data_IF_724665704566
#
_entry.id   IF_724665704566
#
_cell.length_a   1.000
_cell.length_b   1.000
_cell.length_c   1.000
_cell.angle_alpha   90.00
_cell.angle_beta   90.00
_cell.angle_gamma   90.00
#
_symmetry.space_group_name_H-M   'P 1'
#
loop_
_entity.id
_entity.type
_entity.pdbx_description
1 polymer ?
#
# COMPACT_ATOMS: atom_id res chain seq x y z
N UNK A 1 -26.08 -29.49 -4.49
CA UNK A 1 -25.34 -28.62 -4.55
C UNK A 1 -24.69 -27.92 -3.51
N UNK A 2 -23.51 -28.24 -3.25
CA UNK A 2 -22.83 -27.81 -2.00
C UNK A 2 -22.36 -26.54 -2.33
N UNK A 3 -23.12 -25.52 -1.64
CA UNK A 3 -22.97 -24.36 -1.84
C UNK A 3 -21.54 -23.74 -1.37
N UNK A 4 -20.95 -22.97 -1.37
CA UNK A 4 -19.46 -22.50 -1.54
C UNK A 4 -19.49 -21.90 -0.17
N UNK A 5 -19.22 -21.84 0.98
CA UNK A 5 -19.55 -21.11 2.46
C UNK A 5 -18.60 -19.85 2.07
N UNK A 6 -18.93 -18.79 1.11
CA UNK A 6 -18.33 -17.32 1.10
C UNK A 6 -18.14 -17.14 2.46
N UNK A 7 -17.05 -17.48 3.00
CA UNK A 7 -15.99 -16.75 3.69
C UNK A 7 -15.88 -15.01 3.73
N UNK A 8 -16.30 -14.32 4.50
CA UNK A 8 -16.40 -13.29 4.35
C UNK A 8 -15.24 -12.64 4.90
N UNK A 9 -14.72 -12.58 4.31
CA UNK A 9 -13.20 -11.84 4.41
C UNK A 9 -13.03 -10.39 6.18
N UNK A 10 -12.81 -11.21 6.86
CA UNK A 10 -12.55 -9.88 8.12
C UNK A 10 -11.92 -9.02 8.55
N UNK A 11 -12.33 -7.98 8.75
CA UNK A 11 -11.72 -6.81 8.54
C UNK A 11 -11.27 -6.65 9.68
N UNK A 12 -10.13 -6.07 9.99
CA UNK A 12 -8.92 -5.52 11.03
C UNK A 12 -8.83 -3.96 10.94
N UNK A 13 -8.77 -3.18 12.15
CA UNK A 13 -8.13 -2.42 12.24
C UNK A 13 -6.69 -2.66 12.45
N UNK A 14 -5.75 -1.64 11.44
CA UNK A 14 -4.22 -1.74 11.48
C UNK A 14 -3.64 -0.52 12.07
N UNK A 15 -4.46 0.47 12.09
CA UNK A 15 -4.20 2.13 12.69
C UNK A 15 -5.17 3.29 12.44
N UNK A 16 -5.34 4.21 13.53
CA UNK A 16 -6.18 5.16 13.33
C UNK A 16 -5.45 5.91 14.31
N UNK A 17 -5.73 7.07 14.10
CA UNK A 17 -5.14 8.80 14.87
C UNK A 17 -6.44 9.38 14.89
N UNK A 18 -6.35 10.53 15.16
CA UNK A 18 -7.12 12.10 14.24
C UNK A 18 -7.54 12.37 12.75
N UNK A 19 -6.25 12.18 12.25
CA UNK A 19 -6.68 12.31 11.14
C UNK A 19 -6.95 11.59 9.97
N UNK A 20 -6.57 10.24 10.26
CA UNK A 20 -7.22 8.72 9.32
C UNK A 20 -7.35 7.76 10.14
N UNK A 21 -8.02 6.71 9.79
CA UNK A 21 -8.42 5.20 10.00
C UNK A 21 -7.81 4.60 9.12
N UNK A 22 -6.86 3.29 9.12
CA UNK A 22 -6.63 2.20 8.30
C UNK A 22 -7.15 0.80 8.40
N UNK A 23 -7.73 0.11 7.56
CA UNK A 23 -8.48 -1.18 7.95
C UNK A 23 -7.76 -1.67 6.66
N UNK A 24 -7.74 -3.12 7.03
CA UNK A 24 -7.56 -4.21 6.42
C UNK A 24 -8.85 -4.97 5.70
N UNK A 25 -9.22 -5.66 4.68
CA UNK A 25 -10.47 -6.86 4.77
C UNK A 25 -9.58 -7.36 3.11
N UNK A 26 -9.78 -8.63 3.63
CA UNK A 26 -8.72 -9.66 2.70
C UNK A 26 -7.28 -9.25 2.04
N UNK A 27 -7.36 -8.64 0.76
CA UNK A 27 -6.12 -8.37 -0.19
C UNK A 27 -6.24 -6.95 -0.31
N UNK A 28 -7.19 -5.73 0.50
CA UNK A 28 -7.09 -4.55 0.62
C UNK A 28 -6.68 -4.14 1.53
N UNK A 29 -6.28 -3.01 1.56
CA UNK A 29 -6.19 -1.70 2.84
C UNK A 29 -7.09 -0.72 2.30
N UNK A 30 -7.85 -0.20 3.58
CA UNK A 30 -8.42 1.07 2.84
C UNK A 30 -8.01 2.30 4.12
N UNK A 31 -7.89 3.46 3.64
CA UNK A 31 -7.21 4.82 4.03
C UNK A 31 -8.58 5.63 4.14
N UNK A 32 -9.19 5.47 5.50
CA UNK A 32 -10.43 6.35 6.34
C UNK A 32 -9.75 7.95 6.09
N UNK A 33 -9.82 9.42 5.54
CA UNK A 33 -9.61 10.47 5.75
C UNK A 33 -10.57 11.25 6.76
N UNK A 34 -10.22 11.60 8.01
CA UNK A 34 -11.07 12.08 9.05
C UNK A 34 -11.17 13.36 9.11
N UNK A 35 -10.14 14.15 8.39
CA UNK A 35 -10.01 15.45 8.72
C UNK A 35 -11.35 16.20 7.62
N UNK A 36 -11.39 16.96 7.94
CA UNK A 36 -12.30 18.34 7.32
C UNK A 36 -11.41 18.74 6.06
N UNK A 37 -10.34 18.81 5.37
CA UNK A 37 -9.16 18.63 4.14
C UNK A 37 -9.02 17.73 3.74
N UNK A 38 -8.85 17.69 1.97
CA UNK A 38 -7.90 16.82 1.57
C UNK A 38 -6.73 16.55 2.10
N UNK A 39 -6.42 15.16 1.96
CA UNK A 39 -4.67 14.59 2.10
C UNK A 39 -4.18 13.70 0.93
N UNK A 40 -3.09 14.14 1.36
CA UNK A 40 -2.61 13.28 0.14
C UNK A 40 -1.69 11.84 0.90
N UNK A 41 -0.96 11.00 0.78
CA UNK A 41 -0.61 9.87 1.20
C UNK A 41 0.72 9.32 0.53
N UNK A 42 1.94 9.60 0.83
CA UNK A 42 3.05 9.12 -0.07
C UNK A 42 3.64 8.12 0.76
N UNK A 43 3.74 7.10 0.55
CA UNK A 43 4.22 5.60 1.37
C UNK A 43 5.09 4.42 0.28
N UNK A 44 5.52 4.04 1.66
CA UNK A 44 6.47 2.60 1.21
C UNK A 44 5.99 1.88 1.76
N UNK A 45 6.24 0.48 0.97
CA UNK A 45 6.01 -0.86 1.69
C UNK A 45 6.97 -1.46 1.68
N UNK A 46 7.75 -2.14 3.14
CA UNK A 46 8.29 -3.09 2.48
C UNK A 46 8.04 -4.52 3.35
N UNK A 47 8.40 -5.31 2.11
CA UNK A 47 8.02 -6.75 2.24
C UNK A 47 8.95 -7.78 2.58
N UNK A 48 8.94 -8.25 3.99
CA UNK A 48 9.68 -9.90 4.34
C UNK A 48 11.07 -9.17 4.47
N UNK A 49 10.43 -7.47 4.87
CA UNK A 49 12.47 -6.88 4.77
C UNK A 49 13.31 -6.28 3.98
N UNK A 50 12.90 -6.94 2.51
CA UNK A 50 13.73 -6.70 1.36
C UNK A 50 12.73 -6.30 0.41
N UNK A 51 11.27 -6.62 -0.04
CA UNK A 51 10.83 -6.08 -1.25
C UNK A 51 10.32 -4.60 -0.66
N UNK A 52 10.89 -3.75 -2.15
CA UNK A 52 10.47 -2.42 -1.91
C UNK A 52 9.10 -2.37 -2.91
N UNK A 53 8.26 -1.83 -2.11
CA UNK A 53 7.01 -0.80 -3.07
C UNK A 53 6.39 0.20 -2.94
N UNK A 54 5.91 1.00 -3.37
CA UNK A 54 5.16 2.34 -3.42
C UNK A 54 4.03 1.49 -4.07
N UNK A 55 3.20 1.90 -3.24
CA UNK A 55 1.59 1.52 -3.90
C UNK A 55 0.86 2.60 -3.87
N UNK A 56 1.01 4.14 -2.80
CA UNK A 56 0.69 5.03 -3.10
C UNK A 56 1.90 6.35 -3.30
N UNK A 57 2.01 6.37 -4.70
CA UNK A 57 2.60 7.52 -5.00
C UNK A 57 1.91 8.68 -5.40
N UNK A 58 3.23 9.80 -4.61
CA UNK A 58 2.41 10.69 -4.36
C UNK A 58 1.65 12.15 -5.00
N UNK A 59 1.48 11.41 -6.64
CA UNK A 59 0.72 13.00 -7.29
C UNK A 59 -0.55 11.67 -7.75
N UNK A 60 -1.09 10.97 -7.30
CA UNK A 60 -2.16 10.36 -7.18
C UNK A 60 -3.16 9.79 -6.12
N UNK A 61 -2.02 9.90 -4.86
CA UNK A 61 -2.85 9.12 -4.03
C UNK A 61 -3.35 10.46 -2.71
N UNK A 62 -4.84 11.01 -3.22
CA UNK A 62 -5.18 11.99 -2.81
C UNK A 62 -6.90 11.65 -2.34
N UNK A 63 -7.09 12.23 -1.08
CA UNK A 63 -8.28 11.63 -0.24
C UNK A 63 -8.98 13.09 -0.05
N UNK A 64 -10.22 13.40 -0.60
CA UNK A 64 -11.17 14.05 -0.14
C UNK A 64 -11.41 14.07 1.13
N UNK A 65 -11.68 15.48 1.59
CA UNK A 65 -12.33 15.53 2.90
C UNK A 65 -13.56 14.42 3.45
N UNK A 66 -13.09 13.76 4.65
CA UNK A 66 -14.13 12.75 4.61
C UNK A 66 -14.37 11.69 3.96
N UNK A 67 -13.60 11.23 2.95
CA UNK A 67 -13.32 10.30 1.66
C UNK A 67 -12.75 9.21 1.91
N UNK A 68 -12.74 8.28 1.31
CA UNK A 68 -11.97 6.76 1.40
C UNK A 68 -10.74 6.51 0.39
N UNK A 69 -9.82 5.96 0.43
CA UNK A 69 -9.02 5.00 -0.39
C UNK A 69 -8.70 3.91 -0.47
N UNK A 70 -9.03 2.69 -1.27
CA UNK A 70 -8.92 1.49 -1.05
C UNK A 70 -7.76 0.92 -2.35
N UNK A 71 -6.92 0.29 -1.83
CA UNK A 71 -5.82 -0.11 -2.96
C UNK A 71 -5.50 -1.73 -2.34
N UNK A 72 -5.97 -2.41 -3.23
CA UNK A 72 -5.61 -3.83 -3.45
C UNK A 72 -4.08 -4.01 -3.09
N UNK A 73 -3.75 -4.75 -1.86
CA UNK A 73 -2.46 -5.45 -1.53
C UNK A 73 -2.12 -6.36 -1.97
N UNK A 74 -2.85 -7.61 -2.85
CA UNK A 74 -2.57 -8.52 -3.21
C UNK A 74 -1.85 -9.04 -4.37
N UNK A 75 -1.46 -8.16 -5.68
CA UNK A 75 -0.85 -7.71 -6.33
C UNK A 75 -0.42 -6.11 -6.84
N UNK A 76 1.27 -6.11 -6.80
CA UNK A 76 1.61 -4.77 -7.12
C UNK A 76 3.32 -5.08 -7.67
N UNK A 77 3.71 -4.08 -8.49
CA UNK A 77 4.82 -3.64 -8.98
C UNK A 77 5.73 -3.42 -7.28
N UNK A 78 7.17 -4.49 -7.87
CA UNK A 78 7.82 -4.33 -6.58
C UNK A 78 9.06 -4.24 -6.80
N UNK A 79 10.27 -3.64 -6.21
CA UNK A 79 11.91 -3.22 -6.44
C UNK A 79 12.13 -4.31 -5.50
N UNK A 80 13.18 -5.64 -5.78
CA UNK A 80 13.90 -6.26 -5.17
C UNK A 80 15.66 -5.93 -5.18
N UNK A 81 16.08 -4.84 -4.58
CA UNK A 81 17.61 -4.65 -4.91
C UNK A 81 18.40 -5.85 -4.74
N UNK A 82 18.22 -7.28 -4.26
CA UNK A 82 19.13 -8.46 -4.51
C UNK A 82 18.96 -9.28 -5.47
N UNK A 83 17.64 -8.87 -6.45
CA UNK A 83 16.77 -9.58 -7.28
C UNK A 83 17.49 -9.34 -8.50
N UNK A 84 18.46 -9.87 -9.63
CA UNK A 84 18.75 -9.50 -11.20
C UNK A 84 17.37 -9.91 -11.85
N UNK A 85 16.66 -9.12 -12.17
CA UNK A 85 15.11 -9.68 -13.18
C UNK A 85 15.92 -10.03 -14.65
N UNK A 86 15.68 -11.95 -14.88
CA UNK A 86 16.34 -11.79 -16.10
C UNK A 86 15.28 -11.03 -17.59
N UNK A 87 16.09 -10.60 -18.65
CA UNK A 87 15.40 -9.02 -19.40
C UNK A 87 14.08 -9.89 -20.46
N UNK A 88 13.30 -10.64 -20.05
CA UNK A 88 12.15 -11.00 -20.76
C UNK A 88 11.14 -10.51 -20.72
N UNK A 89 10.66 -9.14 -20.03
CA UNK A 89 9.59 -8.34 -20.23
C UNK A 89 9.60 -6.95 -20.85
N UNK A 90 10.11 -6.78 -22.21
CA UNK A 90 10.10 -5.45 -23.24
C UNK A 90 9.19 -4.35 -22.90
N UNK A 91 8.57 -4.21 -21.69
CA UNK A 91 8.33 -2.96 -20.99
C UNK A 91 9.43 -2.24 -19.79
N UNK A 92 10.13 -2.67 -19.60
CA UNK A 92 10.99 -2.48 -18.77
C UNK A 92 12.20 -1.69 -19.33
N UNK A 93 12.08 -0.97 -20.31
CA UNK A 93 13.24 -0.57 -21.36
C UNK A 93 13.42 0.91 -20.65
N UNK A 94 12.99 1.34 -19.54
CA UNK A 94 13.20 2.91 -19.20
C UNK A 94 13.34 2.86 -17.60
N UNK A 95 13.86 1.47 -16.94
CA UNK A 95 14.59 1.80 -15.78
C UNK A 95 15.72 1.52 -15.75
N UNK A 96 16.75 2.25 -16.02
CA UNK A 96 17.94 2.82 -15.30
C UNK A 96 18.35 2.95 -13.96
N UNK A 97 17.80 2.17 -13.04
CA UNK A 97 18.00 2.08 -11.20
C UNK A 97 17.51 1.45 -10.42
N UNK A 98 16.22 0.05 -11.51
CA UNK A 98 15.46 -0.64 -9.92
C UNK A 98 14.92 -1.70 -11.48
N UNK A 99 15.45 -3.20 -10.74
CA UNK A 99 14.75 -4.59 -11.00
C UNK A 99 13.74 -4.75 -10.66
N UNK A 100 12.28 -3.67 -11.47
CA UNK A 100 11.17 -4.06 -10.99
C UNK A 100 10.72 -5.25 -11.59
N UNK A 101 9.48 -6.00 -10.85
CA UNK A 101 8.90 -7.19 -11.16
C UNK A 101 7.39 -7.07 -10.53
N UNK A 102 6.65 -7.82 -10.70
CA UNK A 102 4.99 -7.82 -10.25
C UNK A 102 5.51 -9.10 -9.09
N UNK A 103 5.55 -8.24 -8.26
CA UNK A 103 4.96 -9.36 -7.04
C UNK A 103 3.45 -9.36 -6.57
N UNK A 104 2.91 -11.27 -6.03
CA UNK A 104 2.04 -11.78 -5.35
C UNK A 104 1.89 -11.84 -4.18
N UNK A 105 1.16 -10.76 -3.28
CA UNK A 105 1.76 -11.33 -1.88
C UNK A 105 1.19 -12.83 -1.63
N UNK A 106 1.96 -13.55 -0.66
CA UNK A 106 1.87 -14.87 0.08
C UNK A 106 1.05 -14.70 1.61
N UNK A 107 -0.25 -15.55 1.74
CA UNK A 107 -0.27 -15.36 2.81
C UNK A 107 1.24 -15.99 4.32
N UNK A 108 0.90 -14.90 4.79
CA UNK A 108 1.86 -14.82 5.94
C UNK A 108 3.24 -13.63 6.01
N UNK A 109 3.50 -13.24 4.39
CA UNK A 109 4.38 -12.14 4.50
C UNK A 109 4.34 -11.12 5.18
N UNK A 110 5.21 -10.95 5.58
CA UNK A 110 4.77 -9.59 6.70
C UNK A 110 5.42 -7.83 5.77
N UNK A 111 4.85 -7.20 5.67
CA UNK A 111 4.03 -5.74 5.34
C UNK A 111 5.00 -4.99 6.52
N UNK A 112 5.87 -4.16 6.27
CA UNK A 112 6.23 -3.04 7.07
C UNK A 112 5.57 -1.84 6.38
N UNK A 113 4.84 -0.53 6.57
CA UNK A 113 4.00 0.55 5.70
C UNK A 113 5.10 1.48 6.50
N UNK A 114 5.60 2.38 6.15
CA UNK A 114 6.08 3.82 6.46
C UNK A 114 5.18 4.90 5.01
N UNK A 115 4.56 5.53 5.70
CA UNK A 115 3.89 6.74 5.27
C UNK A 115 4.13 8.16 5.93
N UNK A 116 3.79 9.10 4.96
CA UNK A 116 3.22 10.76 5.28
C UNK A 116 2.31 10.89 4.74
N UNK A 117 1.54 11.67 5.63
CA UNK A 117 0.58 12.68 5.25
C UNK A 117 0.38 14.29 5.12
N UNK A 118 0.21 14.25 3.72
CA UNK A 118 0.43 15.66 3.77
C UNK A 118 -0.85 16.69 3.21
N UNK A 119 -0.89 17.82 3.37
CA UNK A 119 -1.87 18.39 2.85
C UNK A 119 -1.55 19.01 1.61
N UNK A 120 -2.25 20.17 1.40
CA UNK A 120 -2.53 20.59 -0.14
C UNK A 120 -1.17 21.43 -0.80
N UNK A 121 -0.67 21.90 0.15
CA UNK A 121 0.59 22.68 0.21
C UNK A 121 1.98 21.34 0.44
N UNK A 122 1.51 20.02 0.10
CA UNK A 122 2.23 19.33 0.27
C UNK A 122 3.10 19.05 1.67
N UNK A 123 2.77 19.40 2.99
CA UNK A 123 3.40 20.16 4.02
C UNK A 123 3.00 18.71 5.13
N UNK A 124 3.98 17.91 5.04
CA UNK A 124 4.07 16.69 6.11
C UNK A 124 3.37 17.46 7.55
N UNK A 125 1.70 16.55 7.45
CA UNK A 125 0.73 16.91 8.79
C UNK A 125 1.09 16.04 10.20
N UNK A 126 1.52 14.54 9.16
CA UNK A 126 1.83 13.49 10.33
C UNK A 126 2.57 12.28 9.47
N UNK A 127 3.13 11.44 10.47
CA UNK A 127 3.62 10.19 9.70
C UNK A 127 3.18 8.86 10.30
N UNK A 128 3.05 7.90 9.93
CA UNK A 128 2.76 6.92 10.29
C UNK A 128 3.87 5.82 10.26
N UNK A 129 4.43 4.67 11.12
CA UNK A 129 4.91 3.31 10.59
C UNK A 129 4.29 2.07 11.51
N UNK A 130 3.69 1.30 10.25
CA UNK A 130 3.16 -0.42 11.21
C UNK A 130 3.35 -1.53 10.48
N UNK A 131 3.59 -2.63 11.17
CA UNK A 131 3.68 -3.97 10.58
C UNK A 131 2.10 -4.67 10.67
N UNK A 132 2.35 -5.43 9.46
CA UNK A 132 1.45 -6.39 9.57
C UNK A 132 1.38 -7.66 8.55
N UNK A 133 0.84 -8.85 8.66
CA UNK A 133 1.27 -9.68 8.26
C UNK A 133 0.12 -9.76 6.87
N UNK A 134 0.11 -10.01 5.60
CA UNK A 134 -0.75 -10.24 4.51
C UNK A 134 -1.20 -11.76 5.14
#
# INVERSE_FOLDING_TARGET
MTGSKKTVAKTEKLYSDKNIKITRTGGNVIIDNLTDKRIYIESTFVINNSIEAEPFSSSQSSIDPKGKQSVSISEFVAVNPGQKVEESDEKVKNAEAGNYYKHKMKNGENIGWTANIKNDNYHTMNSFSINFNY
#
